data_IF_327582153170
#
_entry.id   IF_327582153170
#
_cell.length_a   1.000
_cell.length_b   1.000
_cell.length_c   1.000
_cell.angle_alpha   90.00
_cell.angle_beta   90.00
_cell.angle_gamma   90.00
#
_symmetry.space_group_name_H-M   'P 1'
#
loop_
_entity.id
_entity.type
_entity.pdbx_description
1 polymer ?
#
# COMPACT_ATOMS: atom_id res chain seq x y z
N UNK A 1 20.68 7.25 -19.96
CA UNK A 1 21.59 6.51 -19.68
C UNK A 1 21.96 4.83 -19.67
N UNK A 2 22.73 4.71 -20.13
CA UNK A 2 23.02 2.95 -20.83
C UNK A 2 23.85 2.25 -20.23
N UNK A 3 24.45 2.96 -19.14
CA UNK A 3 25.71 2.66 -18.26
C UNK A 3 25.85 2.99 -17.03
N UNK A 4 26.20 2.50 -15.81
CA UNK A 4 26.62 3.05 -14.47
C UNK A 4 28.11 3.41 -14.62
N UNK A 5 28.84 4.41 -14.14
CA UNK A 5 30.27 4.77 -13.82
C UNK A 5 30.47 5.02 -12.46
N UNK A 6 31.45 4.59 -12.10
CA UNK A 6 31.54 4.76 -10.72
C UNK A 6 32.16 5.82 -10.73
N UNK A 7 32.32 7.02 -9.75
CA UNK A 7 33.16 8.18 -9.71
C UNK A 7 34.18 8.37 -9.35
N UNK A 8 34.82 6.86 -9.05
CA UNK A 8 35.93 7.29 -8.10
C UNK A 8 37.37 7.16 -9.26
N UNK A 9 37.38 5.40 -9.72
CA UNK A 9 38.14 5.15 -10.93
C UNK A 9 37.53 4.93 -11.97
N UNK A 10 36.33 5.10 -12.18
CA UNK A 10 35.62 5.37 -13.72
C UNK A 10 35.37 3.87 -14.45
N UNK A 11 35.85 2.99 -13.34
CA UNK A 11 35.04 1.39 -13.97
C UNK A 11 33.73 1.54 -14.59
N UNK A 12 32.82 1.10 -15.11
CA UNK A 12 31.63 1.03 -15.99
C UNK A 12 31.23 -0.32 -15.50
N UNK A 13 29.63 -0.57 -15.93
CA UNK A 13 29.01 -1.55 -15.74
C UNK A 13 27.65 -1.09 -16.55
N UNK A 14 27.10 -2.08 -17.05
CA UNK A 14 25.46 -2.01 -17.65
C UNK A 14 24.53 -1.93 -16.83
N UNK A 15 23.73 -1.93 -17.22
CA UNK A 15 22.59 -1.83 -16.12
C UNK A 15 22.37 -3.36 -15.53
N UNK A 16 22.90 -4.06 -16.31
CA UNK A 16 22.54 -5.89 -15.59
C UNK A 16 24.08 -6.28 -14.72
N UNK A 17 24.30 -5.22 -14.36
CA UNK A 17 25.58 -5.47 -13.25
C UNK A 17 27.12 -6.04 -13.93
N UNK A 18 27.44 -5.69 -15.44
CA UNK A 18 28.24 -6.74 -15.97
C UNK A 18 29.29 -5.88 -16.39
N UNK A 19 30.87 -6.02 -16.08
CA UNK A 19 31.62 -5.04 -16.28
C UNK A 19 31.75 -4.74 -17.68
N UNK A 20 31.96 -3.63 -17.83
CA UNK A 20 32.02 -2.79 -18.95
C UNK A 20 33.63 -2.50 -19.80
N UNK A 21 33.90 -1.41 -19.27
CA UNK A 21 35.35 -1.14 -18.98
C UNK A 21 36.43 -1.03 -17.21
N UNK A 22 37.29 -1.33 -17.70
CA UNK A 22 38.25 -0.97 -16.59
C UNK A 22 39.27 -0.22 -17.15
N UNK A 23 39.36 1.13 -17.17
CA UNK A 23 40.66 2.24 -16.94
C UNK A 23 41.72 1.42 -17.44
N UNK A 24 42.41 1.68 -17.82
CA UNK A 24 44.29 1.80 -17.67
C UNK A 24 44.20 -0.20 -17.57
N UNK A 25 43.25 -0.84 -17.97
CA UNK A 25 43.34 -2.49 -18.11
C UNK A 25 44.65 -2.40 -18.46
N UNK A 26 45.47 -2.24 -19.55
CA UNK A 26 46.73 -2.92 -19.50
C UNK A 26 47.29 -2.92 -18.08
N UNK A 27 47.37 -2.33 -17.47
CA UNK A 27 47.69 -2.40 -15.97
C UNK A 27 47.78 -3.45 -15.00
N UNK A 28 46.45 -3.89 -15.47
CA UNK A 28 45.57 -5.29 -14.38
C UNK A 28 45.51 -6.40 -15.47
N UNK A 29 46.40 -7.04 -16.31
CA UNK A 29 46.35 -8.32 -17.55
C UNK A 29 45.21 -9.45 -16.28
N UNK A 30 45.45 -9.24 -15.00
CA UNK A 30 45.09 -10.15 -14.18
C UNK A 30 43.75 -10.10 -13.56
N UNK A 31 42.93 -8.84 -13.80
CA UNK A 31 41.26 -8.97 -13.57
C UNK A 31 40.77 -9.48 -14.47
N UNK A 32 39.46 -10.63 -13.80
CA UNK A 32 38.58 -11.16 -14.25
C UNK A 32 37.28 -10.07 -14.53
N UNK A 33 36.96 -10.00 -15.85
CA UNK A 33 35.61 -9.00 -15.73
C UNK A 33 34.46 -10.23 -14.94
N UNK A 34 34.31 -10.97 -15.29
CA UNK A 34 33.73 -11.72 -14.66
C UNK A 34 33.22 -11.96 -13.20
N UNK A 35 34.62 -11.42 -12.31
CA UNK A 35 34.75 -11.63 -10.75
C UNK A 35 34.61 -10.29 -10.40
N UNK A 36 34.27 -9.41 -10.97
CA UNK A 36 33.72 -8.00 -10.91
C UNK A 36 32.69 -7.08 -11.33
N UNK A 37 31.97 -8.06 -11.57
CA UNK A 37 30.10 -7.88 -11.86
C UNK A 37 29.85 -7.36 -10.16
N UNK A 38 28.80 -5.93 -10.52
CA UNK A 38 27.77 -6.22 -9.67
C UNK A 38 27.27 -6.50 -8.58
N UNK A 39 27.24 -6.88 -7.43
CA UNK A 39 26.58 -7.65 -6.91
C UNK A 39 25.45 -7.90 -6.76
N UNK A 40 24.41 -9.11 -7.45
CA UNK A 40 23.05 -9.19 -7.64
C UNK A 40 22.10 -9.38 -6.57
N UNK A 41 20.57 -8.94 -6.75
CA UNK A 41 20.11 -9.38 -6.21
C UNK A 41 18.51 -9.78 -6.97
N UNK A 42 17.89 -10.62 -5.86
CA UNK A 42 16.38 -10.95 -6.77
C UNK A 42 15.62 -10.10 -6.75
N UNK A 43 14.86 -9.32 -8.04
CA UNK A 43 13.92 -8.01 -7.90
C UNK A 43 12.99 -9.05 -8.81
N UNK A 44 11.57 -8.45 -8.52
CA UNK A 44 10.23 -8.96 -9.15
C UNK A 44 8.96 -7.59 -8.38
N UNK A 45 7.99 -7.35 -9.35
CA UNK A 45 7.08 -6.56 -9.40
C UNK A 45 5.72 -7.34 -9.09
N UNK A 46 4.68 -6.37 -8.08
CA UNK A 46 3.52 -6.32 -8.15
C UNK A 46 2.94 -4.99 -8.20
N UNK A 47 1.59 -5.09 -8.65
CA UNK A 47 0.58 -4.00 -8.42
C UNK A 47 1.40 -2.44 -8.68
N UNK A 48 2.27 -2.69 -9.37
CA UNK A 48 3.03 -1.63 -9.96
C UNK A 48 4.23 -1.01 -8.99
N UNK A 49 4.44 -2.36 -7.91
CA UNK A 49 5.68 -1.83 -6.97
C UNK A 49 6.95 -2.51 -7.26
N UNK A 50 7.77 -2.15 -6.58
CA UNK A 50 9.08 -3.22 -7.25
C UNK A 50 9.87 -3.82 -5.51
N UNK A 51 9.94 -5.27 -5.68
CA UNK A 51 10.49 -5.77 -4.84
C UNK A 51 11.52 -6.40 -4.93
N UNK A 52 13.03 -6.00 -3.67
CA UNK A 52 13.87 -6.19 -3.89
C UNK A 52 14.30 -7.20 -2.34
N UNK A 53 14.86 -8.38 -2.98
CA UNK A 53 15.54 -9.67 -1.91
C UNK A 53 17.06 -9.86 -2.58
N UNK A 54 17.91 -9.28 -0.99
CA UNK A 54 19.32 -9.88 -1.05
C UNK A 54 19.63 -11.20 -1.03
N UNK A 55 19.08 -12.10 -0.72
CA UNK A 55 18.78 -13.28 -0.06
C UNK A 55 18.57 -14.23 -1.39
N UNK A 56 19.18 -14.52 -2.53
CA UNK A 56 19.03 -15.17 -3.75
C UNK A 56 18.14 -16.74 -4.02
N UNK A 57 18.60 -17.38 -2.48
CA UNK A 57 17.81 -18.62 -1.95
C UNK A 57 16.32 -18.50 -1.48
N UNK A 58 15.98 -17.12 -1.89
CA UNK A 58 14.60 -16.31 -1.07
C UNK A 58 13.42 -17.08 -2.15
N UNK A 59 12.34 -17.60 -1.71
CA UNK A 59 10.80 -17.86 -2.40
C UNK A 59 10.90 -16.87 -3.30
N UNK A 60 10.24 -16.88 -4.33
CA UNK A 60 9.47 -16.01 -5.38
C UNK A 60 8.54 -15.08 -4.92
N UNK A 61 8.55 -13.78 -4.93
CA UNK A 61 8.03 -12.78 -4.57
C UNK A 61 6.10 -13.55 -4.54
N UNK A 62 5.80 -13.57 -6.01
CA UNK A 62 4.02 -14.71 -5.59
C UNK A 62 4.12 -15.83 -4.96
N UNK A 63 5.02 -16.43 -4.27
CA UNK A 63 5.01 -17.53 -3.53
C UNK A 63 4.78 -16.92 -2.32
N UNK A 64 5.74 -15.57 -1.72
CA UNK A 64 5.85 -14.75 -0.39
C UNK A 64 4.61 -14.06 0.03
N UNK A 65 3.97 -13.35 -1.17
CA UNK A 65 3.11 -12.76 -1.25
C UNK A 65 1.26 -13.08 -1.40
N UNK A 66 1.72 -14.38 -1.35
CA UNK A 66 -0.04 -15.43 -1.43
C UNK A 66 -1.07 -14.99 -2.05
N UNK A 67 -2.32 -14.96 -0.99
CA UNK A 67 -3.17 -14.91 -1.73
C UNK A 67 -3.49 -12.98 -1.80
N UNK A 68 -2.17 -12.11 -1.67
CA UNK A 68 -2.61 -10.53 -1.85
C UNK A 68 -2.85 -10.21 -3.58
N UNK A 69 -2.50 -10.78 -3.97
CA UNK A 69 -3.07 -10.67 -5.76
C UNK A 69 -4.64 -10.55 -5.99
N UNK A 70 -5.50 -11.81 -5.33
CA UNK A 70 -6.14 -12.13 -5.60
C UNK A 70 -6.84 -11.19 -4.61
N UNK A 71 -6.96 -10.42 -3.70
CA UNK A 71 -7.64 -9.20 -3.06
C UNK A 71 -7.56 -7.85 -3.51
N UNK A 72 -6.80 -7.97 -4.82
CA UNK A 72 -6.72 -6.39 -5.20
C UNK A 72 -6.98 -6.66 -6.63
N UNK A 73 -7.68 -7.82 -7.56
CA UNK A 73 -8.09 -7.88 -9.01
C UNK A 73 -8.71 -6.43 -9.50
N UNK A 74 -9.67 -6.19 -8.05
CA UNK A 74 -10.13 -5.51 -8.94
C UNK A 74 -9.68 -3.82 -8.65
N UNK A 75 -8.76 -3.88 -7.99
CA UNK A 75 -7.64 -2.44 -7.94
C UNK A 75 -6.88 -2.61 -8.69
N UNK A 76 -6.70 -1.63 -9.95
CA UNK A 76 -5.65 -1.55 -10.69
C UNK A 76 -4.57 -0.96 -10.72
N UNK A 77 -3.75 -1.21 -9.08
CA UNK A 77 -2.37 -0.53 -8.82
C UNK A 77 -1.40 -0.30 -9.59
N UNK A 78 -0.99 -0.81 -10.57
CA UNK A 78 -0.34 -0.80 -11.91
C UNK A 78 -0.69 0.71 -12.56
N UNK A 79 -1.89 0.91 -12.93
CA UNK A 79 -2.55 2.42 -13.24
C UNK A 79 -2.37 3.34 -12.51
N UNK A 80 -1.96 3.10 -11.30
CA UNK A 80 -1.60 4.46 -10.17
C UNK A 80 -0.23 4.67 -10.53
N UNK A 81 -0.07 5.92 -9.76
CA UNK A 81 1.79 6.81 -9.96
C UNK A 81 1.60 7.56 -8.53
N UNK A 82 2.40 7.57 -7.82
CA UNK A 82 3.16 8.55 -6.82
C UNK A 82 2.71 10.24 -7.08
N UNK A 83 1.69 10.96 -6.29
CA UNK A 83 1.41 12.31 -6.19
C UNK A 83 1.91 12.45 -5.22
N UNK A 84 2.38 12.26 -4.05
CA UNK A 84 3.58 12.88 -3.28
C UNK A 84 4.07 12.13 -2.55
N UNK A 85 5.64 12.12 -2.04
CA UNK A 85 6.86 11.46 -1.14
C UNK A 85 6.33 12.15 0.20
N UNK A 86 6.36 11.66 1.22
CA UNK A 86 6.79 12.64 2.37
C UNK A 86 7.51 11.63 3.75
N UNK A 87 8.73 11.73 4.11
CA UNK A 87 9.76 10.91 4.58
C UNK A 87 9.87 11.67 6.21
N UNK A 88 9.68 11.08 6.95
CA UNK A 88 10.21 11.28 9.03
C UNK A 88 10.95 9.79 9.56
N UNK A 89 11.52 10.55 10.10
CA UNK A 89 12.52 9.90 10.55
C UNK A 89 11.61 10.27 12.40
N UNK A 90 10.87 8.46 12.76
CA UNK A 90 10.27 8.21 13.95
C UNK A 90 11.64 7.88 15.09
N UNK A 91 11.64 8.11 16.26
CA UNK A 91 12.36 7.71 17.25
C UNK A 91 11.75 6.34 17.87
N UNK A 92 11.66 5.76 17.19
CA UNK A 92 10.70 4.25 17.38
C UNK A 92 11.40 2.73 17.11
N UNK A 93 11.09 1.52 17.46
CA UNK A 93 11.54 0.64 16.33
C UNK A 93 10.15 0.36 15.46
N UNK A 94 11.11 0.00 14.27
CA UNK A 94 9.86 0.08 13.05
C UNK A 94 8.60 -1.17 13.40
N UNK A 95 8.71 -1.75 13.97
CA UNK A 95 7.58 -3.31 14.83
C UNK A 95 6.42 -2.50 15.87
N UNK A 96 7.36 -1.54 15.77
CA UNK A 96 6.32 -0.70 17.18
C UNK A 96 5.31 0.80 16.02
N UNK A 97 5.97 0.91 15.02
CA UNK A 97 5.80 1.93 13.99
C UNK A 97 4.44 1.43 13.20
N UNK A 98 4.94 -0.14 12.64
CA UNK A 98 3.59 -1.04 11.87
C UNK A 98 2.96 -1.58 12.78
N UNK A 99 2.91 -1.62 14.02
CA UNK A 99 1.48 -2.27 14.70
C UNK A 99 0.50 -1.25 14.44
N UNK A 100 0.53 0.18 15.12
CA UNK A 100 0.06 1.36 14.67
C UNK A 100 -1.27 1.00 13.68
N UNK A 101 -0.80 0.18 12.52
CA UNK A 101 -1.55 0.11 11.17
C UNK A 101 -2.39 -1.47 10.87
N UNK A 102 -2.21 -2.28 11.96
CA UNK A 102 -2.53 -3.75 11.77
C UNK A 102 -3.22 -3.71 13.15
N UNK A 103 -3.73 -2.71 14.00
CA UNK A 103 -5.13 -2.58 14.56
C UNK A 103 -5.93 -1.52 14.61
N UNK A 104 -7.33 -1.42 15.18
CA UNK A 104 -8.29 -0.39 15.38
C UNK A 104 -8.57 0.30 17.03
N UNK A 105 -7.88 -0.79 17.68
CA UNK A 105 -7.84 -0.76 19.49
C UNK A 105 -6.94 0.36 19.75
N UNK A 106 -6.11 1.28 19.13
CA UNK A 106 -5.92 3.33 19.66
C UNK A 106 -6.85 3.71 18.94
N UNK A 107 -7.95 3.07 18.25
CA UNK A 107 -8.84 4.52 17.51
C UNK A 107 -9.72 5.23 18.31
N UNK A 108 -10.60 4.76 19.05
CA UNK A 108 -11.16 5.43 20.32
C UNK A 108 -10.37 6.15 21.29
N UNK A 109 -8.89 6.06 21.60
CA UNK A 109 -8.13 6.61 22.20
C UNK A 109 -7.44 8.00 22.02
N UNK A 110 -6.82 8.08 20.56
CA UNK A 110 -6.24 8.77 19.75
C UNK A 110 -6.53 9.63 18.84
N UNK A 111 -7.72 8.66 18.07
CA UNK A 111 -8.51 9.72 17.28
C UNK A 111 -9.97 9.83 17.32
N UNK A 112 -10.13 10.81 18.37
CA UNK A 112 -11.50 11.45 18.23
C UNK A 112 -12.16 12.09 17.21
N UNK A 113 -11.65 12.51 16.16
CA UNK A 113 -12.30 12.65 15.08
C UNK A 113 -12.82 11.56 14.11
N UNK A 114 -12.45 10.24 14.42
CA UNK A 114 -13.12 8.89 14.02
C UNK A 114 -13.92 7.80 14.51
N UNK A 115 -13.90 8.56 15.72
CA UNK A 115 -15.48 7.56 16.31
C UNK A 115 -16.54 7.70 16.15
N UNK A 116 -16.91 9.23 15.48
CA UNK A 116 -18.14 8.99 15.28
C UNK A 116 -18.58 8.63 13.61
N UNK A 117 -17.56 8.27 12.77
CA UNK A 117 -17.76 7.63 11.87
C UNK A 117 -17.03 5.79 11.61
N UNK A 118 -15.88 5.70 12.29
CA UNK A 118 -15.69 4.03 12.66
C UNK A 118 -16.05 3.19 13.23
N UNK A 119 -16.30 2.28 13.10
CA UNK A 119 -16.73 1.05 13.68
C UNK A 119 -15.51 0.26 14.44
N UNK A 120 -14.53 1.14 15.17
CA UNK A 120 -13.33 0.40 15.46
C UNK A 120 -13.94 -0.61 16.64
N UNK A 121 -14.34 -0.96 17.22
CA UNK A 121 -15.04 -2.47 18.05
C UNK A 121 -15.42 -3.33 17.17
N UNK A 122 -15.67 -2.80 16.40
CA UNK A 122 -15.87 -4.30 15.44
C UNK A 122 -15.34 -4.56 14.14
N UNK A 123 -13.98 -3.82 14.17
CA UNK A 123 -13.07 -4.37 12.78
C UNK A 123 -12.83 -5.80 13.15
N UNK A 124 -12.71 -6.24 11.50
CA UNK A 124 -12.64 -7.88 11.03
C UNK A 124 -10.58 -8.01 10.82
N UNK A 125 -10.15 -8.91 11.49
CA UNK A 125 -9.08 -9.11 11.52
C UNK A 125 -8.93 -10.33 10.73
N UNK A 126 -8.12 -10.93 9.18
CA UNK A 126 -7.70 -11.73 9.10
C UNK A 126 -6.56 -12.39 8.40
N UNK A 127 -5.82 -13.44 8.94
CA UNK A 127 -4.62 -14.14 8.56
C UNK A 127 -4.99 -15.01 7.34
N UNK A 128 -4.15 -14.79 6.33
CA UNK A 128 -3.61 -15.59 5.20
C UNK A 128 -2.39 -16.34 4.93
N UNK A 129 -2.09 -17.57 5.27
CA UNK A 129 -0.69 -17.69 4.93
C UNK A 129 0.18 -17.04 6.42
N UNK A 130 1.35 -17.06 5.60
CA UNK A 130 2.62 -16.38 6.69
C UNK A 130 2.17 -15.42 6.57
N UNK A 131 2.29 -14.75 5.05
CA UNK A 131 3.03 -13.29 5.21
C UNK A 131 1.87 -12.10 4.87
N UNK A 132 0.12 -12.61 4.85
CA UNK A 132 -0.54 -11.71 4.86
C UNK A 132 -1.79 -11.52 5.70
N UNK A 133 -2.01 -10.52 6.01
CA UNK A 133 -3.03 -10.56 7.06
C UNK A 133 -4.13 -8.86 6.15
N UNK A 134 -5.58 -9.16 7.20
CA UNK A 134 -6.21 -8.45 6.45
C UNK A 134 -7.01 -7.51 7.76
N UNK A 135 -7.21 -6.40 7.41
CA UNK A 135 -7.79 -6.03 8.84
C UNK A 135 -8.83 -4.94 8.05
N UNK A 136 -10.18 -5.14 7.88
CA UNK A 136 -11.10 -4.63 7.48
C UNK A 136 -12.20 -3.71 8.58
N UNK A 137 -11.98 -2.33 9.26
CA UNK A 137 -12.81 -1.34 9.72
C UNK A 137 -13.83 -0.75 8.86
N UNK A 138 -15.21 -1.09 9.60
CA UNK A 138 -16.08 -0.26 9.10
C UNK A 138 -16.56 1.27 8.74
N UNK A 139 -16.79 1.68 7.95
CA UNK A 139 -16.63 3.18 8.13
C UNK A 139 -18.53 3.47 7.70
N UNK A 140 -18.46 4.47 8.46
CA UNK A 140 -19.91 5.12 8.21
C UNK A 140 -20.96 4.45 9.57
N UNK A 141 -20.42 3.88 10.45
CA UNK A 141 -20.97 3.21 11.50
C UNK A 141 -20.07 4.22 12.63
N UNK A 142 -21.05 4.76 13.97
CA UNK A 142 -19.73 5.02 14.89
C UNK A 142 -19.43 3.98 15.92
N UNK A 143 -18.10 4.47 16.46
CA UNK A 143 -17.71 3.46 17.27
C UNK A 143 -18.59 3.35 18.71
N UNK A 144 -18.62 1.84 19.19
CA UNK A 144 -19.41 1.66 20.24
C UNK A 144 -18.78 2.82 21.86
N UNK A 145 -17.87 2.92 21.55
CA UNK A 145 -17.64 4.07 23.01
C UNK A 145 -17.92 5.22 22.87
N UNK A 146 -18.94 5.85 21.57
CA UNK A 146 -19.28 7.15 21.63
C UNK A 146 -20.88 6.85 22.24
N UNK A 147 -20.65 7.62 23.93
CA UNK A 147 -21.76 7.44 24.46
C UNK A 147 -23.06 8.53 24.04
N UNK A 148 -23.22 9.18 23.02
CA UNK A 148 -24.12 10.37 22.42
C UNK A 148 -24.48 9.79 21.11
N UNK A 149 -26.01 10.02 20.82
CA UNK A 149 -26.05 9.66 19.55
C UNK A 149 -25.87 10.30 18.59
N UNK A 150 -25.06 10.16 17.43
CA UNK A 150 -24.80 10.25 16.46
C UNK A 150 -25.20 10.31 14.95
N UNK A 151 -26.27 11.28 14.44
CA UNK A 151 -27.06 11.32 13.59
C UNK A 151 -26.49 11.05 12.73
N UNK A 152 -27.04 10.57 11.47
CA UNK A 152 -26.71 10.12 9.86
C UNK A 152 -26.30 11.21 9.27
N UNK A 153 -26.57 12.71 9.44
CA UNK A 153 -26.17 14.09 8.93
C UNK A 153 -25.05 14.56 9.27
N UNK A 154 -24.78 13.62 10.69
CA UNK A 154 -23.16 14.30 11.12
C UNK A 154 -22.07 12.93 10.68
N UNK A 155 -22.68 12.07 10.43
CA UNK A 155 -21.75 10.98 10.01
C UNK A 155 -20.95 11.01 8.55
N UNK A 156 -22.14 11.77 7.38
CA UNK A 156 -22.26 11.69 5.93
C UNK A 156 -21.51 13.35 6.53
N UNK A 157 -21.38 14.53 7.12
CA UNK A 157 -20.80 15.53 6.73
C UNK A 157 -18.92 15.31 7.27
N UNK A 158 -19.09 14.40 8.14
CA UNK A 158 -17.70 14.06 8.70
C UNK A 158 -16.95 13.00 7.18
N UNK A 159 -17.45 12.36 6.90
CA UNK A 159 -16.68 11.91 5.42
C UNK A 159 -16.19 12.41 4.61
N UNK A 160 -14.57 12.45 4.76
CA UNK A 160 -13.74 13.11 3.97
C UNK A 160 -14.22 12.95 2.47
N UNK A 161 -14.72 11.95 1.98
CA UNK A 161 -14.63 11.58 0.69
C UNK A 161 -16.11 11.71 0.05
N UNK A 162 -16.97 12.00 1.07
CA UNK A 162 -18.78 11.85 0.76
C UNK A 162 -19.18 13.91 0.00
N UNK A 163 -19.99 13.73 -1.08
CA UNK A 163 -20.17 15.08 -1.85
C UNK A 163 -21.53 15.59 -0.67
N UNK A 164 -21.22 16.81 -0.33
CA UNK A 164 -22.08 18.00 0.38
C UNK A 164 -23.48 17.39 -0.88
N UNK A 165 -24.59 17.51 0.38
CA UNK A 165 -25.78 17.19 0.26
C UNK A 165 -26.32 15.93 0.03
N UNK A 166 -25.22 15.08 0.47
CA UNK A 166 -26.37 13.87 0.75
C UNK A 166 -27.06 13.54 1.61
N UNK A 167 -28.36 12.79 1.61
CA UNK A 167 -29.06 12.39 2.73
C UNK A 167 -29.53 11.21 2.91
N UNK A 168 -29.60 10.35 4.20
CA UNK A 168 -29.72 8.72 3.79
C UNK A 168 -31.34 9.17 3.62
N UNK A 169 -32.01 8.37 3.04
CA UNK A 169 -33.37 7.53 2.35
C UNK A 169 -34.05 7.01 3.63
N UNK A 170 -35.21 7.37 3.47
CA UNK A 170 -35.97 6.44 4.88
C UNK A 170 -35.58 4.75 5.09
N UNK A 171 -35.58 4.02 4.07
CA UNK A 171 -35.64 2.74 4.45
C UNK A 171 -33.81 2.55 3.83
N UNK A 172 -32.75 3.56 4.04
CA UNK A 172 -31.40 3.39 3.50
C UNK A 172 -30.64 3.25 4.93
N UNK A 173 -29.14 2.96 4.91
CA UNK A 173 -28.19 3.78 5.64
C UNK A 173 -27.15 4.25 5.13
N UNK A 174 -26.49 5.10 6.17
CA UNK A 174 -25.55 5.76 5.93
C UNK A 174 -24.10 5.06 4.86
N UNK A 175 -23.98 3.75 5.19
CA UNK A 175 -22.98 3.38 5.04
C UNK A 175 -23.31 2.78 3.39
N UNK A 176 -24.78 2.48 2.76
CA UNK A 176 -25.04 2.19 1.75
C UNK A 176 -25.05 3.41 0.67
N UNK A 177 -25.54 4.77 0.78
CA UNK A 177 -24.94 5.81 0.51
C UNK A 177 -23.59 6.35 0.51
N UNK A 178 -22.56 5.56 0.94
CA UNK A 178 -21.52 6.06 1.02
C UNK A 178 -20.80 5.09 0.26
N UNK A 179 -21.23 3.96 0.08
CA UNK A 179 -21.17 2.96 -0.95
C UNK A 179 -21.27 3.06 -2.22
N UNK A 180 -22.97 3.71 -2.45
CA UNK A 180 -23.26 4.16 -3.78
C UNK A 180 -22.51 5.40 -4.30
N UNK A 181 -21.96 6.27 -3.31
CA UNK A 181 -20.94 7.57 -3.50
C UNK A 181 -19.48 6.97 -3.86
N UNK A 182 -19.28 6.37 -2.79
CA UNK A 182 -17.79 5.88 -3.58
C UNK A 182 -17.49 5.06 -4.84
N UNK A 183 -18.56 4.06 -5.34
CA UNK A 183 -18.77 3.48 -6.93
C UNK A 183 -18.91 4.50 -7.53
N UNK A 184 -19.92 5.47 -7.50
CA UNK A 184 -19.86 6.70 -9.06
C UNK A 184 -18.67 7.12 -8.67
N UNK A 185 -18.15 7.59 -7.58
CA UNK A 185 -16.70 7.95 -7.76
C UNK A 185 -15.58 7.39 -8.87
N UNK A 186 -15.46 6.21 -8.02
CA UNK A 186 -14.58 5.58 -8.84
C UNK A 186 -14.82 5.05 -10.24
N UNK A 187 -16.26 5.15 -10.41
CA UNK A 187 -16.58 4.35 -11.98
C UNK A 187 -16.28 5.81 -12.35
N UNK A 188 -16.28 7.36 -12.12
CA UNK A 188 -16.01 8.26 -12.46
C UNK A 188 -14.75 8.28 -12.88
N UNK A 189 -13.33 8.35 -12.39
CA UNK A 189 -11.98 8.07 -12.15
C UNK A 189 -11.72 7.33 -13.01
N UNK A 190 -12.00 5.96 -13.36
CA UNK A 190 -11.67 4.62 -13.96
C UNK A 190 -11.80 4.57 -15.19
N UNK A 191 -13.24 5.04 -15.77
CA UNK A 191 -14.35 4.48 -16.37
C UNK A 191 -14.16 3.17 -16.00
N UNK A 192 -14.58 2.41 -14.97
CA UNK A 192 -15.14 1.11 -14.88
C UNK A 192 -16.24 1.30 -14.20
N UNK A 193 -16.45 0.11 -14.31
CA UNK A 193 -18.06 -0.57 -13.56
C UNK A 193 -17.58 -1.35 -12.23
N UNK A 194 -18.70 -0.52 -10.95
CA UNK A 194 -18.21 -1.19 -9.96
C UNK A 194 -19.41 -1.57 -9.08
N UNK A 195 -20.90 -1.96 -9.93
CA UNK A 195 -21.94 -1.57 -9.76
C UNK A 195 -22.14 -3.49 -8.64
N UNK A 196 -21.46 -4.03 -8.57
CA UNK A 196 -21.18 -5.10 -8.03
C UNK A 196 -20.68 -5.24 -7.01
N UNK A 197 -20.55 -4.30 -6.81
CA UNK A 197 -19.58 -3.98 -5.17
C UNK A 197 -20.33 -4.51 -4.30
N UNK A 198 -19.72 -5.12 -3.09
CA UNK A 198 -21.10 -4.58 -1.79
C UNK A 198 -20.79 -3.68 -1.03
N UNK A 199 -21.36 -3.38 -0.03
CA UNK A 199 -21.58 -1.91 0.91
C UNK A 199 -20.33 -1.88 1.99
N UNK A 200 -19.86 -3.31 1.88
CA UNK A 200 -19.02 -3.56 2.72
C UNK A 200 -17.45 -2.43 2.83
#
# INVERSE_FOLDING_TARGET
MDRLRCPFHGFTWGLDGTMCDLPCAWDFPHVDPAAYRLPQALVDTWGGFVFVNPDPEAPTLRDYIGDLPEHFQRFPLEERWMSANVAKVLACNWKVGIEAFIEAFHTFAVHPQLITTSGDTITQYDVFGEHVSRMITPVGVPSEHVTRDVGDDEILRSMLFARKGLSVPPDGTVRGVLGDEMRAQLAERTGRDFSDLSDA
#
